data_IF_967220420997
#
_entry.id   IF_967220420997
#
_cell.length_a   1.000
_cell.length_b   1.000
_cell.length_c   1.000
_cell.angle_alpha   90.00
_cell.angle_beta   90.00
_cell.angle_gamma   90.00
#
_symmetry.space_group_name_H-M   'P 1'
#
loop_
_entity.id
_entity.type
_entity.pdbx_description
1 polymer ?
#
# COMPACT_ATOMS: atom_id res chain seq x y z
N UNK A 1 -2.17 20.98 0.30
CA UNK A 1 -2.57 19.72 1.19
C UNK A 1 -1.45 19.05 1.47
N UNK A 2 -0.35 19.14 2.44
CA UNK A 2 0.85 18.29 2.38
C UNK A 2 0.58 17.37 3.89
N UNK A 3 -0.28 16.58 4.02
CA UNK A 3 -0.91 15.96 5.16
C UNK A 3 0.51 14.53 5.47
N UNK A 4 1.82 14.85 5.27
CA UNK A 4 2.91 14.19 5.56
C UNK A 4 3.27 14.29 6.91
N UNK A 5 3.39 13.36 7.90
CA UNK A 5 4.18 13.37 9.16
C UNK A 5 5.96 13.50 9.28
N UNK A 6 6.15 12.70 8.43
CA UNK A 6 7.73 12.58 8.17
C UNK A 6 8.32 14.05 7.75
N UNK A 7 7.18 14.98 7.00
CA UNK A 7 7.50 15.60 5.42
C UNK A 7 7.96 17.27 6.30
N UNK A 8 7.29 17.11 7.63
CA UNK A 8 7.51 18.59 8.51
C UNK A 8 6.86 19.76 7.81
N UNK A 9 5.97 19.59 6.93
CA UNK A 9 6.09 20.80 6.05
C UNK A 9 4.89 21.73 6.52
N UNK A 10 4.84 22.94 7.70
CA UNK A 10 4.65 24.01 7.92
C UNK A 10 4.36 24.58 6.73
N UNK A 11 3.25 24.91 7.15
CA UNK A 11 2.21 25.82 5.54
C UNK A 11 3.07 26.84 5.27
N UNK A 12 3.57 27.35 4.59
CA UNK A 12 3.21 28.57 4.30
C UNK A 12 2.04 29.52 4.23
N UNK A 13 1.98 30.44 5.27
CA UNK A 13 1.00 31.20 5.22
C UNK A 13 0.60 32.05 4.32
N UNK A 14 -0.12 32.04 3.24
CA UNK A 14 -1.04 33.06 2.55
C UNK A 14 -1.51 34.32 3.31
N UNK A 15 -1.56 35.06 3.29
CA UNK A 15 -1.93 36.27 3.99
C UNK A 15 -2.91 37.02 3.22
N UNK A 16 -3.91 36.10 3.27
CA UNK A 16 -5.35 36.24 2.89
C UNK A 16 -6.36 37.00 3.61
N UNK A 17 -6.56 37.99 3.90
CA UNK A 17 -8.37 38.72 4.51
C UNK A 17 -9.33 37.64 4.38
N UNK A 18 -10.07 36.96 4.96
CA UNK A 18 -11.33 36.61 4.40
C UNK A 18 -12.11 35.60 5.94
N UNK A 19 -13.22 36.66 6.49
CA UNK A 19 -14.61 36.26 6.93
C UNK A 19 -14.46 35.19 8.14
N UNK A 20 -15.10 35.43 9.27
CA UNK A 20 -15.08 34.21 10.78
C UNK A 20 -16.16 34.01 10.37
N UNK A 21 -16.39 32.34 10.37
CA UNK A 21 -17.85 31.73 10.27
C UNK A 21 -17.59 30.71 9.16
N UNK A 22 -16.90 30.11 8.47
CA UNK A 22 -16.19 28.52 7.66
C UNK A 22 -15.32 28.10 8.28
N UNK A 23 -15.87 27.35 9.34
CA UNK A 23 -15.09 25.82 10.24
C UNK A 23 -14.82 25.14 8.92
N UNK A 24 -13.87 24.89 7.80
CA UNK A 24 -13.69 24.30 6.52
C UNK A 24 -13.05 23.29 7.31
N UNK A 25 -13.93 22.18 7.20
CA UNK A 25 -13.65 20.57 7.46
C UNK A 25 -12.84 19.95 6.18
N UNK A 26 -10.82 20.73 6.29
CA UNK A 26 -10.12 20.45 4.98
C UNK A 26 -10.11 18.79 5.25
N UNK A 27 -11.23 18.10 5.39
CA UNK A 27 -10.95 16.53 5.23
C UNK A 27 -11.29 15.79 4.04
N UNK A 28 -10.56 15.45 3.40
CA UNK A 28 -11.11 15.06 1.70
C UNK A 28 -11.88 14.08 1.99
N UNK A 29 -13.07 14.32 0.96
CA UNK A 29 -14.44 13.60 0.86
C UNK A 29 -13.91 11.76 0.84
N UNK A 30 -15.01 10.99 1.56
CA UNK A 30 -14.45 9.91 1.67
C UNK A 30 -14.35 9.44 -0.07
N UNK A 31 -15.63 9.96 -0.86
CA UNK A 31 -15.06 9.65 -2.36
C UNK A 31 -14.02 9.95 -3.31
N UNK A 32 -13.84 11.32 -2.92
CA UNK A 32 -12.25 11.64 -3.22
C UNK A 32 -11.11 10.85 -2.99
N UNK A 33 -11.41 10.80 -1.93
CA UNK A 33 -10.07 9.76 -0.79
C UNK A 33 -10.23 8.25 -1.61
N UNK A 34 -10.95 7.09 -1.95
CA UNK A 34 -10.95 6.06 -2.70
C UNK A 34 -11.61 6.33 -4.01
N UNK A 35 -11.46 7.10 -4.47
CA UNK A 35 -11.16 7.63 -5.80
C UNK A 35 -9.50 7.32 -6.23
N UNK A 36 -9.22 8.57 -5.30
CA UNK A 36 -7.85 8.93 -5.54
C UNK A 36 -6.30 7.61 -5.07
N UNK A 37 -7.16 6.53 -3.79
CA UNK A 37 -6.56 5.51 -3.60
C UNK A 37 -6.70 4.35 -4.14
N UNK A 38 -7.71 4.14 -4.93
CA UNK A 38 -7.91 3.23 -6.15
C UNK A 38 -6.87 3.30 -7.51
N UNK A 39 -7.09 4.38 -7.60
CA UNK A 39 -6.20 5.08 -8.72
C UNK A 39 -4.62 4.74 -8.27
N UNK A 40 -4.19 4.66 -7.62
CA UNK A 40 -2.94 4.88 -6.59
C UNK A 40 -2.62 3.83 -6.91
N UNK A 41 -3.20 2.84 -6.06
CA UNK A 41 -2.79 1.35 -5.70
C UNK A 41 -3.03 0.48 -7.14
N UNK A 42 -4.04 1.01 -8.27
CA UNK A 42 -3.67 0.24 -9.67
C UNK A 42 -2.66 0.74 -10.16
N UNK A 43 -2.18 1.67 -10.07
CA UNK A 43 -1.05 2.81 -10.75
C UNK A 43 0.29 1.80 -9.99
N UNK A 44 -0.07 1.57 -9.11
CA UNK A 44 1.55 1.13 -8.04
C UNK A 44 1.60 -0.31 -8.37
N UNK A 45 0.34 -0.96 -7.64
CA UNK A 45 -0.09 -2.30 -7.64
C UNK A 45 -0.32 -3.50 -8.87
N UNK A 46 -0.80 -2.64 -10.18
CA UNK A 46 -0.99 -3.79 -11.22
C UNK A 46 0.84 -3.27 -12.24
N UNK A 47 1.71 -3.09 -12.47
CA UNK A 47 3.01 -3.19 -12.38
C UNK A 47 3.33 -4.05 -12.12
N UNK A 48 3.25 -4.46 -10.72
CA UNK A 48 4.10 -5.49 -9.64
C UNK A 48 3.14 -7.03 -9.36
N UNK A 49 2.16 -7.25 -10.12
CA UNK A 49 1.37 -8.49 -10.38
C UNK A 49 1.21 -8.54 -12.02
N UNK A 50 1.49 -7.54 -12.84
CA UNK A 50 1.51 -7.82 -14.07
C UNK A 50 1.82 -9.31 -14.55
N UNK A 51 3.83 -9.54 -14.12
CA UNK A 51 4.23 -10.81 -14.67
C UNK A 51 3.57 -12.18 -14.15
N UNK A 52 2.86 -12.12 -13.35
CA UNK A 52 1.66 -13.29 -12.64
C UNK A 52 0.82 -13.39 -14.01
N UNK A 53 0.04 -12.38 -13.65
CA UNK A 53 -0.99 -12.41 -14.66
C UNK A 53 -0.70 -12.39 -16.10
N UNK A 54 0.08 -12.07 -16.81
CA UNK A 54 0.59 -12.33 -17.96
C UNK A 54 1.22 -13.79 -18.41
N UNK A 55 1.39 -14.46 -17.28
CA UNK A 55 1.99 -16.22 -17.14
C UNK A 55 0.74 -17.05 -17.20
N UNK A 56 0.06 -16.26 -16.15
CA UNK A 56 -1.45 -17.31 -15.69
C UNK A 56 -2.50 -17.37 -17.43
N UNK A 57 -2.70 -16.35 -17.85
CA UNK A 57 -3.15 -15.94 -19.46
C UNK A 57 -2.35 -16.20 -20.17
N UNK A 58 -1.49 -16.70 -20.90
CA UNK A 58 -0.55 -17.45 -21.24
C UNK A 58 -0.90 -18.92 -21.06
N UNK A 59 -0.88 -19.28 -19.78
CA UNK A 59 -1.00 -20.84 -19.53
C UNK A 59 -2.58 -20.95 -20.48
N UNK A 60 -3.47 -20.17 -19.79
CA UNK A 60 -4.39 -20.11 -20.18
C UNK A 60 -5.47 -20.08 -21.47
N UNK A 61 -4.54 -19.45 -22.14
CA UNK A 61 -4.83 -19.57 -23.89
C UNK A 61 -4.62 -20.32 -24.36
N UNK A 62 -3.05 -21.02 -23.98
CA UNK A 62 -2.93 -21.82 -24.73
C UNK A 62 -3.87 -23.81 -24.17
N UNK A 63 -4.79 -23.48 -23.50
CA UNK A 63 -6.03 -24.61 -23.53
C UNK A 63 -7.12 -23.77 -23.73
N UNK A 64 -7.21 -23.02 -24.46
CA UNK A 64 -8.55 -22.27 -25.18
C UNK A 64 -9.52 -21.35 -24.79
N UNK A 65 -8.60 -20.73 -23.52
CA UNK A 65 -9.51 -20.07 -22.46
C UNK A 65 -9.23 -18.35 -23.29
N UNK A 66 -10.57 -17.56 -23.12
CA UNK A 66 -10.35 -16.21 -23.76
C UNK A 66 -9.79 -15.37 -22.82
N UNK A 67 -9.23 -14.26 -23.11
CA UNK A 67 -8.69 -13.06 -22.49
C UNK A 67 -9.57 -12.41 -20.77
N UNK A 68 -10.95 -12.83 -21.49
CA UNK A 68 -12.22 -12.39 -20.30
C UNK A 68 -11.41 -12.98 -19.04
N UNK A 69 -10.83 -14.04 -18.60
CA UNK A 69 -10.33 -14.79 -17.74
C UNK A 69 -9.22 -14.24 -16.81
N UNK A 70 -8.29 -13.51 -18.01
CA UNK A 70 -7.38 -12.57 -17.03
C UNK A 70 -8.06 -11.37 -16.59
N UNK A 71 -8.69 -10.87 -17.26
CA UNK A 71 -9.23 -9.52 -16.83
C UNK A 71 -10.33 -9.50 -15.60
N UNK A 72 -10.79 -10.67 -15.45
CA UNK A 72 -12.06 -11.15 -13.83
C UNK A 72 -10.70 -11.63 -12.77
N UNK A 73 -9.49 -11.88 -13.10
CA UNK A 73 -8.22 -12.38 -12.17
C UNK A 73 -7.69 -11.06 -12.08
N UNK A 74 -7.92 -10.14 -12.96
CA UNK A 74 -7.49 -8.12 -12.59
C UNK A 74 -8.64 -7.83 -12.05
N UNK A 75 -9.86 -7.93 -12.30
CA UNK A 75 -10.92 -7.24 -11.55
C UNK A 75 -10.87 -7.56 -9.88
N UNK A 76 -10.89 -9.24 -9.59
CA UNK A 76 -11.21 -9.41 -8.06
C UNK A 76 -9.63 -9.43 -7.16
N UNK A 77 -8.46 -8.68 -8.01
CA UNK A 77 -7.78 -8.62 -7.20
C UNK A 77 -7.61 -6.88 -6.97
N UNK A 78 -8.19 -6.04 -7.96
CA UNK A 78 -8.17 -4.59 -8.15
C UNK A 78 -9.58 -4.81 -6.78
N UNK A 79 -10.78 -5.64 -6.52
CA UNK A 79 -11.89 -5.36 -5.75
C UNK A 79 -11.03 -5.46 -4.26
N UNK A 80 -10.05 -6.06 -3.90
CA UNK A 80 -9.10 -6.53 -2.53
C UNK A 80 -8.78 -5.10 -2.56
N UNK A 81 -8.18 -4.09 -3.38
CA UNK A 81 -7.32 -3.10 -2.87
C UNK A 81 -8.58 -2.08 -3.15
N UNK A 82 -9.56 -1.94 -3.33
CA UNK A 82 -11.03 -1.44 -3.65
C UNK A 82 -11.32 -0.59 -1.75
N UNK A 83 -11.36 -2.27 -1.21
CA UNK A 83 -11.78 -2.81 0.29
C UNK A 83 -10.64 -2.58 0.85
N UNK A 84 -9.30 -2.23 1.01
CA UNK A 84 -8.37 -1.85 1.75
C UNK A 84 -8.28 -0.61 1.66
N UNK A 85 -8.94 0.25 0.41
CA UNK A 85 -9.44 1.88 0.50
C UNK A 85 -10.48 2.24 1.63
N UNK A 86 -11.01 1.55 2.06
CA UNK A 86 -12.48 2.02 2.83
C UNK A 86 -11.41 1.64 4.44
N UNK A 87 -10.48 0.56 4.58
CA UNK A 87 -9.81 0.61 6.20
C UNK A 87 -8.56 1.13 5.76
N UNK A 88 -8.39 2.09 4.94
CA UNK A 88 -7.31 2.95 4.82
C UNK A 88 -7.58 4.91 5.27
N UNK A 89 -8.98 4.84 4.70
CA UNK A 89 -10.18 5.86 5.01
C UNK A 89 -10.21 6.04 6.28
N UNK A 90 -10.54 4.72 7.24
CA UNK A 90 -10.85 5.07 8.34
C UNK A 90 -9.37 5.22 9.76
N UNK A 91 -8.03 4.72 8.66
CA UNK A 91 -7.35 5.04 9.17
C UNK A 91 -6.69 6.32 9.29
N UNK A 92 -6.81 6.78 7.97
CA UNK A 92 -6.53 8.26 7.40
C UNK A 92 -7.35 9.53 8.83
N UNK A 93 -8.62 8.86 8.57
CA UNK A 93 -9.38 10.23 9.56
C UNK A 93 -9.02 9.68 11.11
N UNK A 94 -8.74 8.76 11.31
CA UNK A 94 -8.59 8.51 12.95
C UNK A 94 -7.04 9.23 13.05
N UNK A 95 -6.21 9.03 12.41
CA UNK A 95 -4.43 9.55 12.15
C UNK A 95 -4.72 11.32 12.46
N UNK A 96 -5.43 11.90 11.40
CA UNK A 96 -6.17 12.88 11.26
C UNK A 96 -6.79 13.68 12.42
N UNK A 97 -7.44 12.96 12.90
CA UNK A 97 -8.09 12.93 14.66
C UNK A 97 -6.83 13.51 15.83
N UNK A 98 -5.86 12.31 15.37
CA UNK A 98 -5.30 12.31 16.81
C UNK A 98 -4.03 13.61 16.48
N UNK A 99 -3.99 13.61 15.08
CA UNK A 99 -3.02 14.83 15.04
C UNK A 99 -3.67 16.54 15.51
N UNK A 100 -4.77 16.34 15.10
CA UNK A 100 -5.57 17.49 15.64
C UNK A 100 -5.42 18.29 16.77
N UNK A 101 -5.35 17.19 17.31
CA UNK A 101 -5.41 17.72 19.03
C UNK A 101 -4.03 18.74 19.16
N UNK A 102 -3.20 18.82 18.10
CA UNK A 102 -2.07 19.86 17.99
C UNK A 102 -0.62 19.63 19.27
N UNK A 103 -0.36 18.84 19.45
CA UNK A 103 0.86 18.02 19.47
C UNK A 103 1.31 17.60 18.37
N UNK A 104 2.87 18.40 17.86
CA UNK A 104 3.64 17.81 16.78
C UNK A 104 4.08 16.89 17.13
N UNK A 105 4.67 16.31 18.74
CA UNK A 105 4.82 15.28 19.10
C UNK A 105 4.89 14.03 19.33
N UNK A 106 3.08 13.93 18.97
CA UNK A 106 2.10 12.92 19.48
C UNK A 106 2.28 12.40 17.46
N UNK A 107 1.83 13.44 16.81
CA UNK A 107 2.34 13.00 15.36
C UNK A 107 3.55 12.26 15.09
N UNK A 108 4.92 12.71 15.52
CA UNK A 108 6.35 12.02 15.15
C UNK A 108 6.01 10.69 15.61
N UNK A 109 5.77 10.74 16.87
CA UNK A 109 5.31 9.39 17.56
C UNK A 109 4.67 8.47 17.25
N UNK A 110 3.20 8.69 16.63
CA UNK A 110 3.06 7.96 15.48
C UNK A 110 3.43 7.43 14.44
N UNK A 111 4.03 7.96 13.71
CA UNK A 111 4.71 7.74 12.16
C UNK A 111 5.66 7.13 12.59
N UNK A 112 6.62 7.09 14.04
CA UNK A 112 7.83 6.19 13.92
C UNK A 112 7.49 4.65 14.43
N UNK A 113 5.74 4.97 15.51
CA UNK A 113 5.13 3.81 15.61
C UNK A 113 5.35 2.58 14.23
N UNK A 114 4.46 3.76 13.37
CA UNK A 114 4.04 3.14 11.58
C UNK A 114 5.03 2.30 11.26
N UNK A 115 6.65 3.23 11.60
CA UNK A 115 8.12 2.42 11.00
C UNK A 115 8.53 1.55 11.87
N UNK A 116 8.37 1.41 13.37
CA UNK A 116 8.35 0.11 13.74
C UNK A 116 7.58 -0.64 13.44
N UNK A 117 6.27 -0.57 13.44
CA UNK A 117 5.10 -1.77 13.15
C UNK A 117 5.49 -2.01 11.88
N UNK A 118 5.50 -1.56 10.78
CA UNK A 118 5.70 -2.26 9.26
C UNK A 118 6.87 -2.97 9.42
N UNK A 119 8.38 -2.33 10.08
CA UNK A 119 10.18 -3.19 9.86
C UNK A 119 9.89 -4.08 10.77
N UNK A 120 8.76 -4.30 11.48
CA UNK A 120 8.92 -5.52 12.43
C UNK A 120 7.91 -6.68 11.48
N UNK A 121 7.00 -6.02 11.03
CA UNK A 121 6.41 -6.86 10.13
C UNK A 121 7.31 -7.61 8.89
N UNK A 122 8.04 -6.93 8.04
CA UNK A 122 8.71 -7.10 7.23
C UNK A 122 9.97 -8.28 7.51
N UNK A 123 9.77 -8.61 8.45
CA UNK A 123 10.61 -9.50 8.55
C UNK A 123 10.03 -10.97 9.54
N UNK A 124 8.66 -11.34 9.27
CA UNK A 124 7.42 -11.75 9.91
C UNK A 124 7.92 -13.27 9.20
N UNK A 125 7.55 -13.77 9.17
CA UNK A 125 7.54 -15.33 8.50
C UNK A 125 6.53 -15.35 7.81
N UNK A 126 4.98 -14.37 8.22
CA UNK A 126 3.87 -14.23 7.69
C UNK A 126 4.09 -13.23 6.38
N UNK A 127 4.92 -12.27 6.27
CA UNK A 127 5.02 -12.05 4.85
C UNK A 127 5.39 -12.43 4.28
N UNK A 128 6.69 -13.18 4.66
CA UNK A 128 7.53 -14.16 3.59
C UNK A 128 6.52 -15.30 3.04
N UNK A 129 5.47 -15.82 3.74
CA UNK A 129 4.22 -16.67 3.13
C UNK A 129 3.44 -15.96 2.63
N UNK A 130 3.19 -15.07 2.42
CA UNK A 130 2.33 -14.13 1.63
C UNK A 130 3.04 -13.82 0.64
N UNK A 131 4.51 -12.94 0.31
CA UNK A 131 4.84 -12.66 -0.55
C UNK A 131 5.59 -14.08 -1.07
N UNK A 132 5.88 -14.99 -0.68
CA UNK A 132 6.12 -16.59 -1.75
C UNK A 132 4.97 -16.56 -2.58
N UNK A 133 3.84 -16.66 -2.19
CA UNK A 133 2.17 -16.88 -3.04
C UNK A 133 1.83 -15.90 -3.77
N UNK A 134 2.37 -14.73 -3.62
CA UNK A 134 2.23 -13.73 -4.39
C UNK A 134 2.87 -13.77 -5.53
N UNK A 135 4.48 -14.40 -5.70
CA UNK A 135 5.22 -14.50 -6.55
C UNK A 135 5.16 -15.23 -7.45
N UNK A 136 3.86 -16.99 -7.20
CA UNK A 136 4.23 -17.94 -7.83
C UNK A 136 3.10 -18.20 -8.63
N UNK A 137 3.06 -17.51 -10.14
CA UNK A 137 2.01 -17.80 -10.69
C UNK A 137 2.01 -19.34 -11.18
N UNK A 138 2.82 -20.83 -10.90
CA UNK A 138 2.51 -21.88 -11.66
C UNK A 138 1.71 -22.32 -9.94
N UNK A 139 1.95 -21.95 -8.63
CA UNK A 139 1.05 -22.15 -7.80
C UNK A 139 -0.35 -21.86 -8.06
N UNK A 140 -0.69 -21.07 -8.13
CA UNK A 140 -1.87 -20.27 -8.48
C UNK A 140 -2.72 -20.87 -9.71
N UNK A 141 -1.93 -21.42 -11.02
CA UNK A 141 -2.37 -22.32 -11.95
C UNK A 141 -2.82 -23.64 -11.45
N UNK A 142 -1.89 -24.61 -10.63
CA UNK A 142 -1.91 -26.02 -10.01
C UNK A 142 -2.89 -26.23 -9.35
N UNK A 143 -3.49 -25.25 -8.25
CA UNK A 143 -3.76 -25.08 -6.74
C UNK A 143 -5.54 -24.75 -7.29
N UNK A 144 -5.49 -23.77 -8.44
CA UNK A 144 -6.89 -22.90 -8.79
C UNK A 144 -7.32 -23.22 -10.29
N UNK A 145 -6.60 -23.74 -11.18
CA UNK A 145 -6.03 -23.63 -12.68
C UNK A 145 -8.00 -24.36 -12.89
N UNK A 146 -8.83 -25.61 -12.59
CA UNK A 146 -9.74 -25.57 -12.87
C UNK A 146 -10.77 -24.78 -12.31
N UNK A 147 -11.17 -24.31 -10.57
CA UNK A 147 -11.38 -23.13 -10.99
C UNK A 147 -11.73 -21.90 -11.53
N UNK A 148 -10.68 -21.41 -12.15
CA UNK A 148 -9.94 -20.33 -12.74
C UNK A 148 -11.30 -20.71 -14.46
N UNK A 149 -10.93 -21.98 -14.46
CA UNK A 149 -11.45 -22.81 -16.20
C UNK A 149 -12.79 -23.27 -16.26
N UNK A 150 -13.41 -23.10 -14.57
CA UNK A 150 -15.24 -23.44 -14.52
C UNK A 150 -16.34 -22.36 -15.07
N UNK A 151 -16.07 -21.57 -14.05
CA UNK A 151 -16.44 -20.38 -14.33
C UNK A 151 -16.18 -18.92 -14.71
N UNK A 152 -16.50 -17.80 -14.98
CA UNK A 152 -16.39 -16.69 -15.10
C UNK A 152 -16.03 -16.06 -13.47
N UNK A 153 -17.09 -16.19 -12.48
CA UNK A 153 -16.82 -16.56 -10.99
C UNK A 153 -15.61 -16.95 -10.32
N UNK A 154 -15.29 -17.82 -11.05
CA UNK A 154 -14.23 -18.82 -10.50
C UNK A 154 -12.68 -18.06 -10.44
N UNK A 155 -12.77 -17.19 -11.84
CA UNK A 155 -11.89 -16.60 -11.99
C UNK A 155 -11.85 -15.03 -10.99
N UNK A 156 -12.75 -14.76 -10.91
CA UNK A 156 -12.66 -13.30 -10.24
C UNK A 156 -12.39 -13.49 -8.56
N UNK A 157 -13.00 -14.81 -8.16
CA UNK A 157 -12.47 -15.63 -6.54
C UNK A 157 -10.98 -15.94 -7.04
N UNK A 158 -10.49 -16.28 -7.82
CA UNK A 158 -8.82 -16.13 -7.73
C UNK A 158 -8.12 -15.31 -7.43
N UNK A 159 -8.94 -14.52 -8.55
CA UNK A 159 -8.38 -12.97 -8.17
C UNK A 159 -8.25 -12.22 -7.00
N UNK A 160 -9.61 -12.56 -6.30
CA UNK A 160 -10.02 -12.13 -4.75
C UNK A 160 -8.55 -12.52 -3.55
N UNK A 161 -9.07 -13.92 -4.29
CA UNK A 161 -7.57 -14.53 -3.07
C UNK A 161 -5.98 -13.92 -2.87
N UNK A 162 -5.83 -13.68 -4.63
CA UNK A 162 -4.74 -13.19 -5.01
C UNK A 162 -4.53 -11.82 -4.55
N UNK A 163 -5.02 -11.00 -4.74
CA UNK A 163 -5.13 -9.84 -4.00
C UNK A 163 -5.34 -10.03 -2.26
N UNK A 164 -5.79 -10.84 -1.55
CA UNK A 164 -5.78 -10.49 -0.27
C UNK A 164 -4.13 -11.16 0.46
N UNK A 165 -3.63 -11.96 -0.62
CA UNK A 165 -1.87 -12.36 -0.23
C UNK A 165 -1.28 -11.21 -0.72
N UNK A 166 -1.67 -10.43 -1.25
CA UNK A 166 -0.88 -8.95 -2.05
C UNK A 166 -1.10 -7.85 -1.19
N UNK A 167 -2.22 -7.79 -0.69
CA UNK A 167 -2.56 -7.00 0.63
C UNK A 167 -1.76 -7.54 1.75
N UNK A 168 -1.88 -8.43 2.02
CA UNK A 168 -1.07 -9.31 3.35
C UNK A 168 0.88 -9.03 3.11
N UNK A 169 1.01 -9.56 1.84
CA UNK A 169 3.05 -9.09 1.99
C UNK A 169 3.29 -7.14 2.11
N UNK A 170 1.88 -6.34 1.49
CA UNK A 170 2.69 -4.96 1.74
C UNK A 170 1.85 -3.51 2.28
N UNK A 171 0.71 -4.07 3.28
CA UNK A 171 -0.32 -3.82 3.65
C UNK A 171 0.53 -2.31 4.90
N UNK A 172 1.49 -3.04 5.25
CA UNK A 172 2.72 -2.38 6.13
C UNK A 172 3.32 -1.04 5.37
N UNK A 173 3.73 -1.72 4.34
CA UNK A 173 4.48 -0.42 3.55
C UNK A 173 3.05 0.57 3.03
N UNK A 174 1.82 0.13 2.96
CA UNK A 174 1.09 1.40 2.55
C UNK A 174 0.83 2.06 3.80
N UNK A 175 0.78 1.50 5.17
CA UNK A 175 0.60 2.26 6.51
C UNK A 175 1.79 3.07 6.31
N UNK A 176 2.92 3.21 5.96
CA UNK A 176 4.18 3.84 5.90
C UNK A 176 3.76 4.76 4.95
N UNK A 177 3.29 4.35 3.77
CA UNK A 177 3.04 5.27 2.29
C UNK A 177 1.91 6.31 3.30
N UNK A 178 0.91 5.81 3.80
CA UNK A 178 -0.58 6.98 4.21
C UNK A 178 0.60 7.93 5.75
N UNK A 179 1.58 7.40 6.34
CA UNK A 179 1.54 8.12 7.19
C UNK A 179 2.87 8.88 7.09
N UNK A 180 3.91 9.29 5.97
CA UNK A 180 4.46 9.86 5.25
C UNK A 180 4.13 11.12 4.10
N UNK A 181 2.46 10.50 3.76
CA UNK A 181 1.69 11.14 3.18
C UNK A 181 1.63 10.70 1.87
N UNK A 182 0.30 10.07 1.24
CA UNK A 182 0.19 9.48 0.27
C UNK A 182 -0.14 10.80 -0.81
N UNK A 183 -0.30 11.77 -0.82
CA UNK A 183 -0.06 12.83 -1.66
C UNK A 183 1.31 12.99 -2.32
N UNK A 184 2.77 12.51 -1.72
CA UNK A 184 3.84 12.92 -2.28
C UNK A 184 3.94 11.29 -3.31
N UNK A 185 4.09 11.92 -4.42
CA UNK A 185 4.75 11.26 -5.57
C UNK A 185 6.00 10.80 -5.61
N UNK A 186 6.98 11.20 -4.28
CA UNK A 186 8.28 10.65 -4.37
C UNK A 186 8.49 9.29 -2.93
N UNK A 187 6.85 9.56 -2.80
CA UNK A 187 6.95 8.34 -1.30
C UNK A 187 6.28 7.20 -1.71
N UNK A 188 5.36 7.89 -2.85
CA UNK A 188 4.96 6.75 -4.07
C UNK A 188 5.38 6.05 -4.60
N UNK A 189 6.09 6.97 -5.43
CA UNK A 189 7.27 5.86 -6.68
C UNK A 189 8.56 5.54 -5.55
N UNK A 190 8.99 5.49 -4.45
CA UNK A 190 9.90 4.86 -3.14
C UNK A 190 9.11 3.32 -3.17
N UNK A 191 7.65 3.44 -2.69
CA UNK A 191 7.10 2.28 -1.87
C UNK A 191 6.75 1.53 -2.94
N UNK A 192 6.36 2.11 -4.54
CA UNK A 192 6.69 1.40 -5.50
C UNK A 192 7.63 0.43 -5.87
N UNK A 193 8.57 0.99 -6.10
CA UNK A 193 9.63 0.84 -6.70
C UNK A 193 10.45 -1.04 -5.52
N UNK A 194 9.90 -0.50 -4.47
CA UNK A 194 10.47 -1.24 -3.07
C UNK A 194 9.32 -2.56 -3.28
N UNK A 195 8.29 -2.38 -3.71
CA UNK A 195 7.43 -3.56 -3.28
C UNK A 195 7.55 -4.15 -5.33
N UNK A 196 7.96 -3.02 -6.03
CA UNK A 196 8.39 -4.18 -7.46
C UNK A 196 9.34 -4.99 -7.16
N UNK A 197 10.29 -4.22 -6.30
CA UNK A 197 11.53 -5.16 -6.08
C UNK A 197 11.41 -6.71 -5.25
N UNK A 198 10.59 -6.53 -4.59
CA UNK A 198 9.85 -7.34 -3.38
C UNK A 198 9.17 -8.81 -4.18
N UNK A 199 7.94 -8.36 -5.18
CA UNK A 199 7.59 -9.04 -5.88
C UNK A 199 8.15 -9.84 -7.47
N UNK A 200 9.39 -8.79 -8.19
CA UNK A 200 9.64 -9.14 -9.34
C UNK A 200 10.89 -9.65 -8.88
N UNK A 201 12.30 -9.25 -8.24
CA UNK A 201 13.35 -9.87 -8.27
C UNK A 201 13.49 -10.73 -7.16
N UNK A 202 14.58 -12.06 -8.18
CA UNK A 202 14.93 -13.16 -7.80
C UNK A 202 15.31 -13.60 -5.84
N UNK A 203 15.83 -12.16 -5.86
CA UNK A 203 16.07 -11.95 -4.49
C UNK A 203 14.96 -11.12 -3.62
N UNK A 204 14.13 -10.47 -3.94
CA UNK A 204 12.96 -9.94 -3.40
C UNK A 204 12.81 -10.58 -1.81
N UNK A 205 13.15 -11.60 -1.55
CA UNK A 205 12.52 -11.97 -0.16
C UNK A 205 13.97 -11.59 0.52
N UNK A 206 14.85 -11.58 0.31
CA UNK A 206 16.46 -11.40 1.15
C UNK A 206 16.15 -9.91 1.37
N UNK A 207 15.42 -9.09 -0.32
CA UNK A 207 15.68 -7.67 0.36
C UNK A 207 14.80 -7.23 1.26
N UNK A 208 13.31 -7.95 1.83
CA UNK A 208 13.00 -7.47 2.42
C UNK A 208 13.40 -7.46 4.01
N UNK A 209 14.61 -7.70 4.56
CA UNK A 209 15.43 -8.11 5.59
C UNK A 209 15.96 -6.51 5.89
N UNK A 210 17.23 -5.87 5.02
CA UNK A 210 17.29 -5.19 4.82
C UNK A 210 16.62 -3.85 4.81
N UNK A 211 15.12 -3.52 4.16
CA UNK A 211 14.46 -2.54 4.34
C UNK A 211 13.92 -2.73 5.96
N UNK A 212 13.24 -3.67 6.12
CA UNK A 212 12.69 -3.80 7.79
C UNK A 212 13.38 -3.36 8.47
N UNK A 213 14.49 -3.77 9.04
CA UNK A 213 16.07 -3.37 9.43
C UNK A 213 15.99 -1.89 9.54
N UNK A 214 16.13 -1.25 8.13
CA UNK A 214 16.52 0.29 8.31
C UNK A 214 14.79 1.12 8.80
N UNK A 215 13.33 0.50 8.49
CA UNK A 215 12.41 1.07 9.20
C UNK A 215 12.59 0.79 10.91
N UNK A 216 13.26 -0.02 11.04
CA UNK A 216 12.85 -0.42 12.82
C UNK A 216 13.99 1.14 13.38
N UNK A 217 15.80 0.86 12.45
CA UNK A 217 16.45 2.08 12.87
C UNK A 217 15.81 3.23 12.60
N UNK A 218 15.43 3.45 11.62
CA UNK A 218 14.34 5.13 11.10
C UNK A 218 13.88 5.44 12.53
N UNK A 219 12.69 4.24 12.59
CA UNK A 219 12.01 4.16 13.98
C UNK A 219 12.08 4.75 15.21
N UNK A 220 13.12 3.74 15.22
CA UNK A 220 14.05 4.30 16.72
C UNK A 220 14.71 5.10 16.56
N UNK A 221 15.46 6.32 15.70
CA UNK A 221 16.28 7.26 15.53
C UNK A 221 15.09 8.48 15.84
N UNK A 222 13.70 8.06 15.15
CA UNK A 222 12.39 9.40 15.45
C UNK A 222 12.43 9.27 16.75
N UNK A 223 12.10 8.32 17.48
CA UNK A 223 11.89 8.25 19.05
C UNK A 223 13.11 8.74 19.76
N UNK A 224 14.10 8.65 19.93
CA UNK A 224 15.27 9.57 20.39
C UNK A 224 15.92 10.90 20.06
N UNK A 225 15.50 10.72 19.00
CA UNK A 225 15.61 12.59 18.80
C UNK A 225 14.42 12.69 17.60
N UNK A 226 13.77 13.52 18.48
CA UNK A 226 12.16 13.85 17.64
C UNK A 226 12.61 15.06 16.60
N UNK A 227 14.24 16.31 17.15
CA UNK A 227 14.50 17.05 16.57
C UNK A 227 15.18 16.82 14.91
N UNK A 228 15.34 15.57 14.71
CA UNK A 228 15.88 14.99 13.27
C UNK A 228 14.89 14.52 12.47
N UNK A 229 13.70 14.64 12.96
CA UNK A 229 12.34 14.37 11.78
C UNK A 229 12.22 15.25 10.65
N UNK A 230 12.99 16.45 10.88
CA UNK A 230 12.83 17.73 9.79
C UNK A 230 14.00 17.25 8.56
N UNK A 231 15.09 16.49 9.28
CA UNK A 231 16.21 16.55 8.45
C UNK A 231 16.05 15.00 7.86
N UNK A 232 15.50 14.09 7.97
CA UNK A 232 15.18 12.88 7.05
C UNK A 232 14.09 13.26 6.22
N UNK A 233 13.38 14.11 5.91
CA UNK A 233 12.28 14.97 5.34
C UNK A 233 12.71 14.86 3.65
#
# INVERSE_FOLDING_TARGET
MRAGILTGAAGHGDSGDGMPGMRMDHSMSAGLFLGTWFVMMAAMMLPAVTPVIVRIDRLLRRRGRPRTTAYLLTAGYLLVWAAAGVAAYGLYTAFQSTVAVGDPAAAVRAGAGVLLLAGAYQLTPLKRACLRQCRSPLAVVVRHGERITASPPGALLVGLHHGAFCLGCCWALMAVLLAAGMMSLVWMGIIAAVILVEKVWRYGEAASRPLGATMIVLGLVVLAAPGLAPALT
#
